data_IF_115078317673
#
_entry.id   IF_115078317673
#
_cell.length_a   1.000
_cell.length_b   1.000
_cell.length_c   1.000
_cell.angle_alpha   90.00
_cell.angle_beta   90.00
_cell.angle_gamma   90.00
#
_symmetry.space_group_name_H-M   'P 1'
#
loop_
_entity.id
_entity.type
_entity.pdbx_description
1 polymer ?
#
# COMPACT_ATOMS: atom_id res chain seq x y z
N UNK A 1 15.04 -20.44 -11.42
CA UNK A 1 13.91 -20.16 -11.03
C UNK A 1 12.69 -20.97 -12.03
N UNK A 2 11.58 -20.75 -11.42
CA UNK A 2 10.27 -21.72 -11.98
C UNK A 2 9.26 -21.42 -12.50
N UNK A 3 9.23 -20.41 -11.74
CA UNK A 3 7.81 -19.39 -11.33
C UNK A 3 7.51 -18.10 -12.81
N UNK A 4 8.36 -18.38 -13.45
CA UNK A 4 8.95 -17.24 -14.01
C UNK A 4 9.64 -17.75 -15.50
N UNK A 5 9.25 -17.01 -16.63
CA UNK A 5 10.30 -17.46 -18.18
C UNK A 5 10.87 -16.27 -18.32
N UNK A 6 12.09 -16.16 -19.35
CA UNK A 6 12.37 -14.98 -19.84
C UNK A 6 11.22 -14.88 -20.85
N UNK A 7 10.60 -13.59 -20.76
CA UNK A 7 9.95 -12.66 -21.99
C UNK A 7 8.44 -12.51 -21.12
N UNK A 8 8.44 -13.14 -19.43
CA UNK A 8 7.32 -12.50 -18.89
C UNK A 8 7.21 -11.27 -18.57
N UNK A 9 6.35 -10.36 -18.48
CA UNK A 9 5.99 -8.80 -17.54
C UNK A 9 6.01 -9.38 -15.85
N UNK A 10 6.48 -8.75 -15.56
CA UNK A 10 6.88 -9.15 -13.87
C UNK A 10 6.57 -7.90 -12.91
N UNK A 11 6.06 -7.87 -11.79
CA UNK A 11 6.45 -6.82 -10.81
C UNK A 11 7.15 -7.52 -9.85
N UNK A 12 7.97 -7.02 -9.40
CA UNK A 12 9.12 -6.97 -8.47
C UNK A 12 8.44 -6.68 -7.06
N UNK A 13 8.35 -7.51 -5.89
CA UNK A 13 8.43 -7.39 -4.41
C UNK A 13 9.76 -6.88 -3.94
N UNK A 14 9.92 -5.59 -3.76
CA UNK A 14 10.83 -5.14 -2.40
C UNK A 14 11.69 -5.81 -1.45
N UNK A 15 10.83 -6.55 -1.01
CA UNK A 15 11.05 -7.57 0.10
C UNK A 15 11.08 -8.41 -0.49
N UNK A 16 12.85 -9.06 -0.71
CA UNK A 16 13.20 -10.69 -0.61
C UNK A 16 13.59 -11.34 0.55
N UNK A 17 13.01 -12.66 0.58
CA UNK A 17 12.94 -13.36 1.35
C UNK A 17 13.04 -15.08 1.15
N UNK A 18 13.95 -15.75 1.85
CA UNK A 18 14.37 -16.99 1.70
C UNK A 18 13.14 -17.91 1.89
N UNK A 19 11.83 -17.60 2.46
CA UNK A 19 10.70 -18.73 2.17
C UNK A 19 11.15 -20.04 3.06
N UNK A 20 12.09 -19.96 3.79
CA UNK A 20 12.38 -21.34 4.90
C UNK A 20 13.21 -20.95 5.87
N UNK A 21 13.25 -20.16 6.38
CA UNK A 21 13.77 -19.41 7.52
C UNK A 21 12.66 -19.64 8.57
N UNK A 22 12.88 -19.16 9.98
CA UNK A 22 11.86 -19.57 10.89
C UNK A 22 10.67 -18.27 10.86
N UNK A 23 11.07 -17.02 10.70
CA UNK A 23 10.38 -16.02 10.15
C UNK A 23 9.50 -16.07 9.12
N UNK A 24 9.80 -16.51 8.01
CA UNK A 24 9.53 -16.64 6.86
C UNK A 24 8.45 -18.01 6.74
N UNK A 25 8.89 -19.17 7.72
CA UNK A 25 7.80 -20.35 7.23
C UNK A 25 6.19 -19.49 8.47
N UNK A 26 6.45 -18.65 9.40
CA UNK A 26 5.63 -18.23 10.12
C UNK A 26 4.76 -16.70 9.47
N UNK A 27 5.06 -16.28 8.10
CA UNK A 27 4.22 -15.02 7.65
C UNK A 27 5.68 -13.83 7.82
N UNK A 28 6.48 -13.80 8.49
CA UNK A 28 7.15 -12.78 8.54
C UNK A 28 8.16 -12.38 7.77
N UNK A 29 8.01 -12.42 7.10
CA UNK A 29 8.82 -12.60 5.58
C UNK A 29 10.16 -11.11 6.04
N UNK A 30 9.61 -9.62 6.35
CA UNK A 30 10.28 -8.85 6.40
C UNK A 30 11.31 -8.72 7.68
N UNK A 31 11.20 -9.72 8.55
CA UNK A 31 12.32 -11.16 9.61
C UNK A 31 13.13 -11.28 9.12
N UNK A 32 13.23 -11.70 7.75
CA UNK A 32 13.85 -12.50 7.01
C UNK A 32 15.92 -12.62 7.84
N UNK A 33 16.08 -14.07 8.04
CA UNK A 33 17.85 -13.88 8.44
C UNK A 33 18.18 -13.93 7.76
N UNK A 34 18.33 -14.44 5.67
CA UNK A 34 18.76 -14.70 5.21
C UNK A 34 19.51 -12.91 4.40
N UNK A 35 21.19 -13.15 4.26
CA UNK A 35 21.28 -11.93 4.18
C UNK A 35 20.82 -11.42 2.64
N UNK A 36 20.43 -12.14 1.94
CA UNK A 36 19.85 -11.77 0.59
C UNK A 36 17.77 -11.24 1.03
N UNK A 37 17.54 -11.54 2.20
CA UNK A 37 16.30 -11.63 2.48
C UNK A 37 15.65 -10.26 3.49
N UNK A 38 14.86 -9.93 3.58
CA UNK A 38 14.38 -8.78 4.61
C UNK A 38 14.76 -7.66 3.99
N UNK A 39 13.76 -6.78 3.57
CA UNK A 39 14.50 -4.91 2.73
C UNK A 39 15.56 -5.29 2.21
N UNK A 40 15.76 -5.94 1.57
CA UNK A 40 17.41 -6.36 0.77
C UNK A 40 17.10 -5.33 -0.57
N UNK A 41 16.23 -5.22 -1.33
CA UNK A 41 16.39 -5.24 -2.99
C UNK A 41 16.09 -3.45 -2.71
N UNK A 42 17.25 -2.90 -3.05
CA UNK A 42 17.30 -1.11 -3.14
C UNK A 42 18.03 -0.48 -2.01
N UNK A 43 17.87 -1.35 -0.47
CA UNK A 43 18.68 -1.32 0.53
C UNK A 43 19.98 -1.93 0.82
N UNK A 44 20.10 -3.03 0.91
CA UNK A 44 21.31 -3.76 1.29
C UNK A 44 21.90 -4.53 -0.41
N UNK A 45 21.25 -4.76 -1.17
CA UNK A 45 21.91 -4.75 -2.61
C UNK A 45 21.16 -4.00 -3.30
N UNK A 46 21.82 -3.86 -4.72
CA UNK A 46 21.08 -3.44 -5.76
C UNK A 46 19.83 -2.47 -5.96
N UNK A 47 19.27 -1.74 -6.37
CA UNK A 47 17.79 -1.64 -6.52
C UNK A 47 17.31 -1.75 -7.84
N UNK A 48 15.68 -1.56 -8.29
CA UNK A 48 15.48 -1.72 -9.53
C UNK A 48 15.08 -0.13 -9.92
N UNK A 49 15.86 0.58 -10.03
CA UNK A 49 16.62 2.59 -10.60
C UNK A 49 17.81 1.75 -11.42
N UNK A 50 17.35 0.95 -11.84
CA UNK A 50 18.82 0.34 -13.22
C UNK A 50 17.91 -0.13 -14.82
N UNK A 51 18.94 -0.32 -15.73
CA UNK A 51 18.62 -1.36 -16.85
C UNK A 51 17.86 -2.73 -16.39
N UNK A 52 18.55 -3.08 -15.50
CA UNK A 52 18.76 -4.86 -14.60
C UNK A 52 19.07 -4.47 -13.31
N UNK A 53 18.05 -5.79 -13.20
CA UNK A 53 18.03 -5.84 -11.41
C UNK A 53 18.12 -6.99 -11.19
N UNK A 54 19.11 -7.68 -9.89
CA UNK A 54 19.03 -8.95 -9.47
C UNK A 54 18.03 -9.26 -8.23
N UNK A 55 17.16 -10.12 -8.33
CA UNK A 55 16.00 -10.32 -7.63
C UNK A 55 16.26 -11.48 -6.92
N UNK A 56 16.69 -11.71 -5.65
CA UNK A 56 16.79 -12.78 -4.71
C UNK A 56 15.71 -13.36 -4.51
N UNK A 57 15.92 -14.92 -4.58
CA UNK A 57 14.57 -15.28 -4.33
C UNK A 57 13.27 -15.61 -5.22
N UNK A 58 13.62 -15.41 -6.55
CA UNK A 58 12.42 -14.75 -7.73
C UNK A 58 11.81 -15.76 -7.82
N UNK A 59 11.13 -16.70 -7.16
CA UNK A 59 10.08 -17.65 -7.39
C UNK A 59 9.12 -16.94 -6.06
N UNK A 60 9.74 -16.45 -5.28
CA UNK A 60 8.66 -15.37 -4.28
C UNK A 60 8.78 -14.33 -4.82
N UNK A 61 9.42 -13.45 -4.98
CA UNK A 61 9.87 -11.99 -5.47
C UNK A 61 9.05 -11.93 -7.14
N UNK A 62 8.74 -12.69 -7.28
CA UNK A 62 8.07 -12.00 -8.50
C UNK A 62 6.82 -12.73 -8.94
N UNK A 63 5.71 -11.78 -9.55
CA UNK A 63 4.59 -11.88 -10.03
C UNK A 63 4.06 -11.13 -11.39
N UNK A 64 3.73 -12.16 -11.98
CA UNK A 64 3.11 -12.04 -13.64
C UNK A 64 2.19 -10.97 -13.23
N UNK A 65 2.52 -9.79 -14.40
CA UNK A 65 1.60 -8.97 -14.85
C UNK A 65 0.51 -9.58 -14.90
N UNK A 66 -0.79 -9.59 -14.63
CA UNK A 66 -2.02 -9.84 -15.72
C UNK A 66 -1.98 -9.49 -16.66
N UNK A 67 -2.51 -10.26 -17.82
CA UNK A 67 -3.08 -9.43 -18.83
C UNK A 67 -4.35 -8.32 -19.35
N UNK A 68 -3.62 -7.34 -19.59
CA UNK A 68 -4.53 -6.13 -19.69
C UNK A 68 -4.31 -5.14 -18.37
N UNK A 69 -3.13 -5.42 -17.66
CA UNK A 69 -2.64 -4.52 -16.79
C UNK A 69 -1.69 -3.64 -17.20
N UNK A 70 -1.56 -2.54 -17.43
CA UNK A 70 -0.27 -2.19 -18.00
C UNK A 70 0.79 -2.04 -17.08
N UNK A 71 1.96 -1.70 -17.01
CA UNK A 71 3.47 -1.38 -16.58
C UNK A 71 2.96 -0.25 -15.44
N UNK A 72 2.31 0.58 -15.62
CA UNK A 72 2.29 2.10 -15.40
C UNK A 72 1.11 1.54 -13.95
N UNK A 73 0.61 1.03 -14.34
CA UNK A 73 -0.40 0.39 -13.04
C UNK A 73 0.21 -0.63 -12.40
N UNK A 74 1.01 -1.73 -12.96
CA UNK A 74 1.67 -2.91 -12.26
C UNK A 74 2.90 -2.35 -11.70
N UNK A 75 3.28 -1.33 -12.00
CA UNK A 75 4.64 -0.89 -10.88
C UNK A 75 4.46 -0.05 -9.26
N UNK A 76 2.59 0.18 -9.24
CA UNK A 76 2.52 0.38 -8.00
C UNK A 76 2.39 -0.88 -7.10
N UNK A 77 2.53 -1.92 -7.76
CA UNK A 77 1.37 -2.92 -6.55
C UNK A 77 3.06 -3.70 -5.85
N UNK A 78 4.55 -3.91 -6.22
CA UNK A 78 5.46 -3.80 -5.88
C UNK A 78 5.87 -3.76 -4.36
N UNK A 79 4.71 -2.27 -3.75
CA UNK A 79 5.19 -1.21 -2.80
C UNK A 79 4.12 -0.56 -2.49
N UNK A 80 3.74 0.67 -2.82
CA UNK A 80 2.61 1.19 -1.95
C UNK A 80 1.28 1.17 -2.16
N UNK A 81 0.91 0.16 -2.93
CA UNK A 81 -0.34 -0.68 -3.27
C UNK A 81 -0.56 -1.37 -2.37
N UNK A 82 0.22 -2.02 -2.59
CA UNK A 82 0.53 -3.92 -1.17
C UNK A 82 0.67 -2.87 -0.02
N UNK A 83 1.07 -1.75 0.67
CA UNK A 83 1.25 -1.28 1.84
C UNK A 83 0.10 -0.66 1.49
N UNK A 84 -0.75 0.08 1.41
CA UNK A 84 -2.07 0.77 1.53
C UNK A 84 -2.91 -0.52 1.48
N UNK A 85 -2.90 -1.71 0.51
CA UNK A 85 -4.01 -2.92 0.90
C UNK A 85 -3.73 -3.66 2.69
N UNK A 86 -2.20 -3.81 3.18
CA UNK A 86 -1.64 -4.17 4.40
C UNK A 86 -2.12 -3.14 5.28
N UNK A 87 -1.93 -1.86 5.19
CA UNK A 87 -2.94 -1.14 6.06
C UNK A 87 -4.44 -1.10 5.85
N UNK A 88 -4.86 -1.24 5.09
CA UNK A 88 -6.72 -1.65 5.35
C UNK A 88 -7.25 -2.75 5.45
N UNK A 89 -5.92 -4.10 5.35
CA UNK A 89 -6.45 -4.69 6.56
C UNK A 89 -5.76 -5.31 7.94
N UNK A 90 -4.99 -4.77 8.66
CA UNK A 90 -4.95 -4.75 9.78
C UNK A 90 -5.15 -4.00 9.88
N UNK A 91 -5.71 -2.99 9.51
CA UNK A 91 -7.02 -1.74 10.08
C UNK A 91 -8.48 -1.99 11.11
N UNK A 92 -8.54 -3.64 10.31
CA UNK A 92 -10.22 -3.96 10.70
C UNK A 92 -11.04 -3.40 10.04
N UNK A 93 -10.95 -2.83 9.11
CA UNK A 93 -12.23 -1.92 8.62
C UNK A 93 -13.41 -2.57 8.38
N UNK A 94 -14.46 -2.38 9.02
CA UNK A 94 -15.66 -2.99 8.72
C UNK A 94 -16.57 -1.62 7.97
N UNK A 95 -18.15 -2.65 7.44
CA UNK A 95 -18.64 -1.85 6.46
C UNK A 95 -19.56 -0.93 7.93
N UNK A 96 -19.26 0.34 6.92
CA UNK A 96 -20.21 1.82 8.33
C UNK A 96 -18.60 1.85 8.76
N UNK A 97 -17.98 1.66 9.08
CA UNK A 97 -16.91 2.54 9.91
C UNK A 97 -15.95 4.21 9.39
N UNK A 98 -15.87 4.64 9.93
CA UNK A 98 -15.54 6.02 10.08
C UNK A 98 -13.95 5.77 9.67
N UNK A 99 -13.25 5.84 8.63
CA UNK A 99 -11.73 5.93 8.56
C UNK A 99 -11.26 7.40 8.25
N UNK A 100 -10.31 7.76 8.96
CA UNK A 100 -9.41 8.71 8.87
C UNK A 100 -8.10 8.36 8.47
N UNK A 101 -7.55 9.01 7.16
CA UNK A 101 -5.87 9.21 6.77
C UNK A 101 -5.55 10.43 7.02
N UNK A 102 -3.69 10.55 7.31
CA UNK A 102 -3.28 11.44 7.37
C UNK A 102 -2.47 11.53 6.33
N UNK A 103 -2.51 12.27 5.32
CA UNK A 103 -1.66 12.59 3.72
C UNK A 103 -1.70 12.29 3.27
N UNK A 104 -1.89 12.91 1.91
CA UNK A 104 -2.31 12.46 0.40
C UNK A 104 -1.40 12.48 -0.56
N UNK A 105 -0.38 11.32 0.18
CA UNK A 105 0.71 11.92 -1.00
C UNK A 105 0.77 9.83 -1.48
N UNK A 106 1.94 9.06 -2.24
CA UNK A 106 1.21 8.30 -2.88
C UNK A 106 0.52 7.15 -2.10
N UNK A 107 1.55 6.94 -1.18
CA UNK A 107 0.66 5.82 -0.18
C UNK A 107 -0.46 5.94 0.58
N UNK A 108 -1.02 6.91 1.17
CA UNK A 108 -2.19 7.30 1.49
C UNK A 108 -3.37 7.30 0.14
N UNK A 109 -2.78 7.70 -1.12
CA UNK A 109 -4.10 7.67 -2.21
C UNK A 109 -4.34 6.13 -2.29
N UNK A 110 -2.78 5.07 -2.28
CA UNK A 110 -2.98 3.95 -2.28
C UNK A 110 -3.86 3.53 -0.99
N UNK A 111 -3.71 3.69 -0.12
CA UNK A 111 -4.41 3.13 1.28
C UNK A 111 -6.02 4.01 1.07
N UNK A 112 -6.56 4.81 0.59
CA UNK A 112 -7.56 5.25 0.20
C UNK A 112 -8.46 3.93 -0.33
N UNK A 113 -7.83 3.99 -1.43
CA UNK A 113 -7.85 2.95 -2.65
C UNK A 113 -8.44 1.52 -2.41
N UNK A 114 -7.48 1.34 -1.08
CA UNK A 114 -7.85 -0.30 -0.63
C UNK A 114 -9.03 0.11 0.55
N UNK A 115 -8.81 0.73 1.62
CA UNK A 115 -9.78 0.95 2.49
C UNK A 115 -11.20 0.95 1.63
N UNK A 116 -11.43 1.76 0.46
CA UNK A 116 -13.33 1.58 0.30
C UNK A 116 -12.86 0.35 -0.64
N UNK A 117 -12.36 -0.74 -0.54
CA UNK A 117 -12.82 -2.30 -0.96
C UNK A 117 -13.25 -3.11 0.20
N UNK A 118 -13.31 -2.41 1.78
CA UNK A 118 -14.47 -2.62 2.81
C UNK A 118 -15.07 -1.74 3.38
N UNK A 119 -16.04 -1.01 2.02
CA UNK A 119 -17.16 -0.83 1.89
C UNK A 119 -17.32 0.64 3.32
N UNK A 120 -16.51 1.20 4.05
CA UNK A 120 -16.38 2.13 5.15
C UNK A 120 -17.72 3.10 5.22
N UNK A 121 -18.16 3.44 5.43
CA UNK A 121 -19.30 4.87 6.17
C UNK A 121 -18.63 5.93 5.52
N UNK A 122 -17.53 6.17 5.62
CA UNK A 122 -17.46 7.57 5.45
C UNK A 122 -15.57 7.15 5.72
N UNK A 123 -14.86 7.81 4.61
CA UNK A 123 -13.40 7.82 4.55
C UNK A 123 -13.09 9.56 4.32
N UNK A 124 -11.95 10.00 5.49
CA UNK A 124 -11.77 11.02 5.54
C UNK A 124 -10.59 11.65 5.58
N UNK A 125 -9.58 11.69 4.57
CA UNK A 125 -8.40 12.51 4.29
C UNK A 125 -7.88 13.88 4.44
N UNK A 126 -6.96 14.10 5.38
CA UNK A 126 -6.45 14.90 5.93
C UNK A 126 -5.30 15.23 5.44
N UNK A 127 -4.96 16.44 4.71
CA UNK A 127 -4.12 16.73 3.89
C UNK A 127 -3.63 18.11 3.89
N UNK A 128 -2.95 19.09 4.21
CA UNK A 128 -2.01 20.28 4.51
C UNK A 128 -2.70 21.12 2.85
N UNK A 129 -1.69 20.10 1.76
CA UNK A 129 -1.82 20.94 0.53
C UNK A 129 -2.56 20.89 -0.23
N UNK A 130 -3.49 22.26 -0.40
CA UNK A 130 -4.98 22.60 -1.15
C UNK A 130 -4.71 22.31 -2.23
N UNK A 131 -3.72 21.68 -3.17
CA UNK A 131 -3.71 20.84 -4.65
C UNK A 131 -4.17 19.46 -4.42
N UNK A 132 -3.43 18.63 -3.62
CA UNK A 132 -3.52 17.51 -2.90
C UNK A 132 -4.83 17.26 -2.79
N UNK A 133 -5.59 18.02 -1.95
CA UNK A 133 -7.10 18.10 -1.40
C UNK A 133 -7.57 18.10 -2.94
N UNK A 134 -7.58 19.00 -3.53
CA UNK A 134 -8.48 18.97 -4.76
C UNK A 134 -8.52 17.58 -5.88
N UNK A 135 -7.00 17.17 -5.82
CA UNK A 135 -7.08 15.65 -6.26
C UNK A 135 -7.75 14.62 -5.92
N UNK A 136 -7.67 14.52 -4.44
CA UNK A 136 -8.52 13.88 -3.78
C UNK A 136 -10.28 13.82 -3.82
N UNK A 137 -10.32 14.78 -3.95
CA UNK A 137 -12.01 15.07 -4.38
C UNK A 137 -12.23 14.57 -5.82
N UNK A 138 -11.08 14.90 -6.81
CA UNK A 138 -11.60 14.49 -7.99
C UNK A 138 -11.09 13.14 -8.48
N UNK A 139 -10.29 12.47 -8.28
CA UNK A 139 -9.94 10.95 -7.74
C UNK A 139 -11.14 10.30 -7.02
N UNK A 140 -11.52 10.44 -5.88
CA UNK A 140 -12.39 9.57 -5.09
C UNK A 140 -13.46 10.64 -4.65
N UNK A 141 -14.27 11.01 -4.98
CA UNK A 141 -15.29 11.99 -5.02
C UNK A 141 -16.28 11.66 -3.64
N UNK A 142 -16.12 10.03 -3.08
CA UNK A 142 -17.05 9.96 -1.94
C UNK A 142 -15.72 9.69 -0.80
N UNK A 143 -14.86 10.35 -0.79
CA UNK A 143 -13.96 10.66 0.14
C UNK A 143 -14.13 12.36 0.64
N UNK A 144 -13.81 12.38 1.45
CA UNK A 144 -13.99 13.78 2.46
C UNK A 144 -12.77 14.14 2.71
N UNK A 145 -11.91 15.08 1.67
CA UNK A 145 -10.62 16.16 1.67
C UNK A 145 -10.80 17.25 2.22
N UNK A 146 -9.97 17.47 3.67
CA UNK A 146 -10.00 18.21 4.44
C UNK A 146 -8.46 18.88 4.84
N UNK A 147 -8.15 20.19 5.40
CA UNK A 147 -7.21 20.65 5.91
C UNK A 147 -7.16 20.01 7.26
N UNK A 148 -5.80 20.24 7.94
CA UNK A 148 -5.65 19.98 9.22
C UNK A 148 -6.06 20.26 10.23
N UNK A 149 -6.90 22.16 10.34
CA UNK A 149 -7.74 22.71 10.93
C UNK A 149 -8.90 21.98 11.25
N UNK A 150 -9.54 21.52 9.80
CA UNK A 150 -10.73 21.12 10.13
C UNK A 150 -11.51 19.82 10.28
N UNK A 151 -10.12 18.98 10.15
CA UNK A 151 -9.95 17.54 10.41
C UNK A 151 -10.89 16.47 11.33
N UNK A 152 -10.30 17.41 13.24
CA UNK A 152 -11.21 16.91 14.03
C UNK A 152 -12.75 17.22 13.75
N UNK A 153 -13.03 18.43 13.47
CA UNK A 153 -14.25 18.38 13.57
C UNK A 153 -15.29 17.64 12.11
N UNK A 154 -14.70 17.85 11.32
CA UNK A 154 -14.85 16.67 10.16
C UNK A 154 -14.96 15.44 10.80
N UNK A 155 -14.26 14.69 11.55
CA UNK A 155 -14.68 13.43 12.03
C UNK A 155 -15.82 13.17 13.02
N UNK A 156 -15.62 14.29 13.87
CA UNK A 156 -17.00 14.64 14.66
C UNK A 156 -18.46 13.93 14.01
N UNK A 157 -18.30 14.92 13.30
CA UNK A 157 -19.59 14.89 12.43
C UNK A 157 -19.68 14.07 11.49
N UNK A 158 -18.90 12.97 11.01
CA UNK A 158 -19.56 12.07 10.11
C UNK A 158 -19.13 10.45 10.88
N UNK A 159 -18.69 10.33 12.38
CA UNK A 159 -19.09 9.28 13.35
C UNK A 159 -20.33 9.34 13.81
N UNK A 160 -21.08 7.98 13.76
CA UNK A 160 -21.72 7.58 15.05
C UNK A 160 -21.13 8.05 16.28
N UNK A 161 -19.87 7.89 16.78
CA UNK A 161 -19.81 7.94 18.24
C UNK A 161 -18.47 9.25 18.22
N UNK A 162 -18.18 9.77 17.62
CA UNK A 162 -17.61 11.31 17.86
C UNK A 162 -16.17 10.74 17.39
N UNK A 163 -15.69 9.56 17.12
CA UNK A 163 -14.28 9.49 16.44
C UNK A 163 -14.16 8.97 15.36
N UNK A 164 -13.08 8.18 14.48
CA UNK A 164 -12.58 7.24 13.38
C UNK A 164 -12.70 6.25 14.33
N UNK A 165 -12.84 5.10 13.54
CA UNK A 165 -12.80 3.68 14.00
C UNK A 165 -11.30 3.07 13.75
N UNK A 166 -11.04 3.73 12.70
CA UNK A 166 -9.62 3.23 12.07
C UNK A 166 -8.98 4.80 11.40
N UNK A 167 -7.50 4.76 11.84
CA UNK A 167 -6.42 5.92 11.48
C UNK A 167 -5.57 5.89 10.80
N UNK A 168 -5.04 5.79 9.57
CA UNK A 168 -3.55 5.36 9.31
C UNK A 168 -3.24 6.69 9.15
N UNK A 169 -1.82 6.63 9.65
CA UNK A 169 -0.84 7.79 9.24
C UNK A 169 -0.04 7.38 8.57
N UNK A 170 0.15 8.23 7.15
CA UNK A 170 1.09 7.64 6.10
C UNK A 170 2.03 8.76 5.77
#
# INVERSE_FOLDING_TARGET
>A
VTAVRPGDRVAVNVETFCGRCFFCERGYVNNCTDPNGGWALGCRIDGGQAAFVRVPYANQGLTRIPEGVSDRKALLVGDVLATGFWAARIGEIHPGDTVMILGAGPTGLCTLLCDLLHAPGRVIVCEKDPQRRAFVRAFAPQALAVGPEEVVEAVRANSAHGGADAVFEV
#
